data_IF_734764628042
#
_entry.id   IF_734764628042
#
_cell.length_a   1.000
_cell.length_b   1.000
_cell.length_c   1.000
_cell.angle_alpha   90.00
_cell.angle_beta   90.00
_cell.angle_gamma   90.00
#
_symmetry.space_group_name_H-M   'P 1'
#
loop_
_entity.id
_entity.type
_entity.pdbx_description
1 polymer ?
#
# COMPACT_ATOMS: atom_id res chain seq x y z
N UNK A 1 31.54 10.76 17.72
CA UNK A 1 32.30 10.33 16.54
C UNK A 1 32.08 9.25 15.85
N UNK A 2 32.02 7.86 16.68
CA UNK A 2 31.74 7.03 16.57
C UNK A 2 30.66 6.18 15.26
N UNK A 3 29.85 6.87 15.69
CA UNK A 3 28.20 6.75 15.47
C UNK A 3 28.42 7.54 13.78
N UNK A 4 28.85 8.28 13.55
CA UNK A 4 29.29 9.36 12.61
C UNK A 4 30.16 8.33 11.63
N UNK A 5 30.84 8.15 11.66
CA UNK A 5 31.66 7.05 11.39
C UNK A 5 31.17 5.83 10.79
N UNK A 6 30.09 5.27 12.09
CA UNK A 6 29.61 4.45 11.50
C UNK A 6 28.89 4.50 10.15
N UNK A 7 27.61 5.68 10.23
CA UNK A 7 26.89 5.84 9.03
C UNK A 7 27.46 6.38 8.28
N UNK A 8 29.30 6.66 8.16
CA UNK A 8 29.56 7.45 6.70
C UNK A 8 30.10 5.23 5.95
N UNK A 9 30.61 4.67 7.12
CA UNK A 9 30.49 2.98 6.70
C UNK A 9 29.57 2.15 5.46
N UNK A 10 28.23 2.78 6.64
CA UNK A 10 26.92 2.01 5.88
C UNK A 10 26.56 3.08 4.64
N UNK A 11 26.91 4.19 4.53
CA UNK A 11 26.63 5.07 3.11
C UNK A 11 27.64 4.43 1.99
N UNK A 12 29.10 4.06 2.18
CA UNK A 12 30.14 3.60 1.35
C UNK A 12 29.21 2.58 1.19
N UNK A 13 29.28 1.76 1.64
CA UNK A 13 28.53 0.45 1.17
C UNK A 13 27.83 0.55 0.49
N UNK A 14 26.22 1.17 0.92
CA UNK A 14 24.65 1.32 -0.08
C UNK A 14 25.83 1.73 -1.56
N UNK A 15 26.47 2.91 -1.36
CA UNK A 15 27.12 3.32 -2.58
C UNK A 15 27.38 1.96 -3.54
N UNK A 16 28.52 1.71 -3.16
CA UNK A 16 29.25 0.53 -3.90
C UNK A 16 28.55 -0.45 -4.08
N UNK A 17 27.53 -0.76 -3.47
CA UNK A 17 26.46 -1.97 -3.97
C UNK A 17 25.33 -1.55 -5.25
N UNK A 18 25.04 -0.11 -4.91
CA UNK A 18 24.41 1.06 -5.92
C UNK A 18 24.92 0.92 -7.42
N UNK A 19 26.12 0.87 -7.25
CA UNK A 19 27.90 0.93 -8.28
C UNK A 19 27.52 -0.65 -8.99
N UNK A 20 27.95 -1.49 -8.33
CA UNK A 20 27.96 -3.04 -8.54
C UNK A 20 26.39 -3.13 -9.35
N UNK A 21 25.68 -3.06 -9.25
CA UNK A 21 24.33 -2.69 -9.85
C UNK A 21 24.32 -1.91 -11.14
N UNK A 22 24.78 -0.79 -11.21
CA UNK A 22 24.84 -0.23 -12.53
C UNK A 22 26.26 -0.72 -13.29
N UNK A 23 26.86 -0.96 -12.65
CA UNK A 23 28.14 -2.45 -14.10
C UNK A 23 27.66 -3.19 -14.47
N UNK A 24 26.66 -3.86 -13.78
CA UNK A 24 26.32 -5.17 -14.38
C UNK A 24 24.81 -4.65 -15.28
N UNK A 25 24.43 -3.73 -14.87
CA UNK A 25 23.48 -3.32 -15.90
C UNK A 25 23.67 -3.05 -17.53
N UNK A 26 24.72 -1.74 -16.98
CA UNK A 26 26.01 -1.03 -18.22
C UNK A 26 26.54 -2.73 -18.89
N UNK A 27 26.77 -3.57 -18.39
CA UNK A 27 27.09 -4.41 -19.31
C UNK A 27 26.41 -5.45 -20.16
N UNK A 28 25.30 -5.67 -19.44
CA UNK A 28 24.60 -6.02 -20.20
C UNK A 28 24.28 -5.60 -21.59
N UNK A 29 24.37 -4.28 -21.35
CA UNK A 29 23.81 -3.25 -22.47
C UNK A 29 24.63 -3.02 -23.87
N UNK A 30 25.95 -3.03 -23.47
CA UNK A 30 27.22 -3.02 -23.98
C UNK A 30 27.93 -4.16 -24.66
N UNK A 31 27.99 -4.99 -23.93
CA UNK A 31 28.46 -6.23 -23.84
C UNK A 31 28.84 -6.50 -25.70
N UNK A 32 29.86 -6.90 -25.79
CA UNK A 32 30.29 -7.39 -27.63
C UNK A 32 30.53 -5.81 -28.22
N UNK A 33 30.29 -4.58 -27.51
CA UNK A 33 30.24 -3.49 -28.65
C UNK A 33 31.69 -2.55 -28.41
N UNK A 34 31.83 -2.11 -29.03
CA UNK A 34 32.98 -1.32 -29.08
C UNK A 34 32.70 0.24 -28.69
N UNK A 35 33.23 0.46 -27.80
CA UNK A 35 33.53 2.34 -27.37
C UNK A 35 33.46 3.43 -28.50
N UNK A 36 32.89 4.49 -28.41
CA UNK A 36 33.31 5.32 -29.50
C UNK A 36 34.22 6.42 -28.70
N UNK A 37 34.44 6.59 -27.68
CA UNK A 37 35.04 7.21 -26.82
C UNK A 37 34.45 7.78 -25.95
N UNK A 38 34.42 7.27 -24.40
CA UNK A 38 33.30 7.70 -22.83
C UNK A 38 34.42 8.94 -22.80
N UNK A 39 34.11 10.37 -22.61
CA UNK A 39 34.50 11.35 -21.97
C UNK A 39 33.93 12.23 -20.59
N UNK A 40 34.79 12.74 -19.90
CA UNK A 40 34.12 13.41 -18.80
C UNK A 40 33.51 14.84 -19.28
N UNK A 41 32.86 15.57 -18.48
CA UNK A 41 32.56 16.81 -18.46
C UNK A 41 33.69 17.53 -18.87
N UNK A 42 34.32 17.59 -18.23
CA UNK A 42 36.07 17.83 -18.77
C UNK A 42 36.77 17.94 -19.90
N UNK A 43 35.97 16.66 -20.54
CA UNK A 43 36.91 16.16 -21.95
C UNK A 43 37.97 15.81 -21.51
N UNK A 44 37.93 15.06 -20.81
CA UNK A 44 39.32 13.94 -20.41
C UNK A 44 38.60 12.49 -20.71
N UNK A 45 39.16 11.73 -21.61
CA UNK A 45 38.92 10.76 -22.03
C UNK A 45 39.00 9.34 -20.88
N UNK A 46 37.80 8.81 -20.72
CA UNK A 46 37.69 7.70 -19.48
C UNK A 46 37.83 6.35 -20.46
N UNK A 47 37.33 6.05 -21.22
CA UNK A 47 37.23 4.90 -21.87
C UNK A 47 37.59 4.98 -23.82
N UNK A 48 38.86 4.96 -24.03
CA UNK A 48 39.51 5.49 -25.60
C UNK A 48 38.43 4.60 -26.53
N UNK A 49 38.43 5.32 -27.32
CA UNK A 49 37.97 4.96 -28.87
C UNK A 49 38.55 3.22 -29.54
N UNK A 50 37.52 2.80 -29.91
CA UNK A 50 37.85 1.46 -30.41
C UNK A 50 38.17 0.05 -29.34
N UNK A 51 38.05 0.50 -27.94
CA UNK A 51 38.27 -0.81 -27.31
C UNK A 51 36.70 -1.48 -26.75
N UNK A 52 36.93 -2.54 -26.34
CA UNK A 52 36.01 -3.46 -26.18
C UNK A 52 35.56 -2.79 -24.76
N UNK A 53 34.04 -2.88 -24.43
CA UNK A 53 33.85 -2.74 -22.81
C UNK A 53 33.96 -4.31 -21.93
N UNK A 54 34.57 -3.61 -20.65
CA UNK A 54 35.20 -5.16 -19.87
C UNK A 54 34.36 -4.72 -18.49
N UNK A 55 34.13 -5.51 -17.84
CA UNK A 55 33.87 -5.69 -16.51
C UNK A 55 34.76 -4.35 -15.19
N UNK A 56 36.05 -4.86 -15.80
CA UNK A 56 37.32 -3.84 -14.39
C UNK A 56 37.61 -2.98 -14.95
N UNK A 57 37.17 -2.40 -16.58
CA UNK A 57 37.17 -0.68 -16.67
C UNK A 57 36.02 -0.45 -16.56
N UNK A 58 34.85 -0.57 -16.03
CA UNK A 58 33.37 -0.25 -15.59
C UNK A 58 33.57 0.10 -14.26
N UNK A 59 34.46 -1.00 -13.64
CA UNK A 59 34.60 -0.70 -12.36
C UNK A 59 35.62 0.27 -11.94
N UNK A 60 36.14 0.20 -12.70
CA UNK A 60 37.45 2.00 -12.64
C UNK A 60 37.38 2.96 -12.72
N UNK A 61 35.28 3.45 -12.60
CA UNK A 61 35.25 4.59 -13.18
C UNK A 61 34.97 4.86 -11.94
N UNK A 62 35.24 6.12 -11.27
CA UNK A 62 35.11 6.60 -9.67
C UNK A 62 33.81 7.22 -9.54
N UNK A 63 33.82 8.26 -10.94
CA UNK A 63 31.63 8.95 -10.69
C UNK A 63 31.70 9.02 -11.88
N UNK A 64 30.77 7.87 -11.79
CA UNK A 64 29.30 8.06 -13.11
C UNK A 64 28.67 9.66 -12.84
N UNK A 65 28.48 10.64 -12.37
CA UNK A 65 27.84 11.70 -12.25
C UNK A 65 28.28 12.52 -13.04
N UNK A 66 29.64 12.68 -13.64
CA UNK A 66 30.53 13.17 -14.73
C UNK A 66 30.46 13.01 -16.01
N UNK A 67 30.48 11.68 -16.29
CA UNK A 67 30.34 10.97 -17.40
C UNK A 67 29.81 11.62 -18.83
N UNK A 68 30.32 12.42 -20.06
CA UNK A 68 29.25 12.36 -21.38
C UNK A 68 28.46 11.00 -21.75
N UNK A 69 26.98 11.33 -21.74
CA UNK A 69 26.07 10.40 -22.39
C UNK A 69 26.03 10.15 -23.38
N UNK A 70 27.41 10.55 -24.53
CA UNK A 70 27.47 10.72 -25.62
C UNK A 70 29.17 9.41 -25.64
N UNK A 71 28.74 9.01 -26.86
CA UNK A 71 30.36 8.11 -27.04
C UNK A 71 30.35 6.87 -26.64
N UNK A 72 29.06 6.51 -26.02
CA UNK A 72 29.24 4.63 -25.43
C UNK A 72 29.18 3.81 -26.81
N UNK A 73 28.58 3.79 -27.62
CA UNK A 73 28.13 2.67 -28.64
C UNK A 73 27.79 3.72 -30.02
N UNK A 74 27.37 2.91 -31.15
CA UNK A 74 27.23 3.22 -32.43
C UNK A 74 25.41 3.51 -32.64
N UNK A 75 25.03 2.69 -31.89
CA UNK A 75 23.54 2.33 -31.88
C UNK A 75 22.91 3.41 -30.75
N UNK A 76 22.04 4.73 -31.25
CA UNK A 76 21.69 5.65 -30.43
C UNK A 76 20.50 4.86 -29.54
N UNK A 77 20.03 3.92 -30.08
CA UNK A 77 18.98 3.44 -28.82
C UNK A 77 19.46 2.87 -27.26
N UNK A 78 20.42 2.55 -27.95
CA UNK A 78 21.39 1.82 -26.62
C UNK A 78 22.26 3.17 -25.98
N UNK A 79 22.50 3.88 -26.50
CA UNK A 79 23.11 5.25 -25.65
C UNK A 79 22.25 5.81 -24.99
N UNK A 80 20.70 6.14 -25.37
CA UNK A 80 19.54 6.26 -24.83
C UNK A 80 19.15 5.67 -23.29
N UNK A 81 19.15 4.40 -23.12
CA UNK A 81 19.12 3.52 -22.22
C UNK A 81 20.48 3.54 -21.00
N UNK A 82 21.65 3.59 -21.85
CA UNK A 82 23.29 3.74 -21.05
C UNK A 82 22.53 5.21 -20.11
N UNK A 83 22.18 5.95 -20.88
CA UNK A 83 21.82 7.69 -20.11
C UNK A 83 20.65 7.33 -19.33
N UNK A 84 19.92 6.93 -19.31
CA UNK A 84 18.59 6.51 -18.63
C UNK A 84 19.32 5.78 -17.11
N UNK A 85 19.88 4.78 -17.35
CA UNK A 85 20.77 3.85 -16.38
C UNK A 85 21.89 5.31 -15.38
N UNK A 86 22.47 5.82 -16.05
CA UNK A 86 23.09 6.67 -15.60
C UNK A 86 22.25 8.12 -14.84
N UNK A 87 21.19 8.53 -15.06
CA UNK A 87 20.26 9.35 -14.64
C UNK A 87 19.75 8.84 -13.59
N UNK A 88 19.32 7.85 -13.74
CA UNK A 88 18.99 6.84 -12.72
C UNK A 88 19.52 6.57 -11.52
N UNK A 89 21.00 5.96 -11.66
CA UNK A 89 22.26 5.95 -10.59
C UNK A 89 22.07 7.40 -9.85
N UNK A 90 22.04 8.77 -10.69
CA UNK A 90 22.33 10.40 -10.17
C UNK A 90 21.32 10.32 -9.17
N UNK A 91 20.11 10.21 -9.40
CA UNK A 91 19.16 10.38 -8.73
C UNK A 91 19.28 9.80 -7.40
N UNK A 92 19.27 7.91 -7.31
CA UNK A 92 19.39 7.58 -6.12
C UNK A 92 20.86 7.99 -5.52
N UNK A 93 21.95 8.16 -5.96
CA UNK A 93 23.21 8.50 -5.26
C UNK A 93 22.97 10.10 -4.72
N UNK A 94 22.24 10.81 -5.36
CA UNK A 94 21.68 12.04 -4.83
C UNK A 94 20.80 11.79 -3.49
N UNK A 95 19.42 11.02 -3.32
CA UNK A 95 18.71 9.99 -2.39
C UNK A 95 19.74 10.10 -1.41
N UNK A 96 20.69 9.32 -1.58
CA UNK A 96 21.09 8.38 -0.52
C UNK A 96 22.57 9.76 -0.23
N UNK A 97 22.74 10.62 -0.49
CA UNK A 97 23.65 11.44 0.02
C UNK A 97 22.67 12.68 0.58
N UNK A 98 21.58 12.60 0.35
CA UNK A 98 20.07 13.27 1.42
C UNK A 98 20.14 12.69 2.53
N UNK A 99 20.05 11.68 2.47
CA UNK A 99 19.90 11.01 3.74
C UNK A 99 20.54 10.83 4.43
N UNK A 100 22.18 10.37 4.13
CA UNK A 100 23.45 10.92 4.96
C UNK A 100 23.32 12.16 5.41
N UNK A 101 23.04 13.23 4.92
CA UNK A 101 22.87 14.49 5.21
C UNK A 101 21.80 14.98 6.66
N UNK A 102 20.51 14.90 6.13
CA UNK A 102 19.45 14.81 7.60
C UNK A 102 20.18 14.00 8.36
N UNK A 103 20.69 12.56 8.39
CA UNK A 103 21.22 11.87 9.40
C UNK A 103 22.35 12.25 10.07
N UNK A 104 23.35 13.23 9.79
CA UNK A 104 24.34 13.59 10.00
C UNK A 104 23.76 15.36 10.89
N UNK A 105 22.96 15.85 10.36
CA UNK A 105 22.45 17.10 11.27
C UNK A 105 21.55 16.80 11.99
N UNK A 106 20.64 15.86 12.11
CA UNK A 106 19.91 15.22 13.15
C UNK A 106 20.52 14.89 14.18
N UNK A 107 21.78 14.55 14.13
CA UNK A 107 23.17 13.80 15.17
C UNK A 107 23.99 14.99 15.73
N UNK A 108 24.20 15.83 14.85
CA UNK A 108 24.96 17.05 15.17
C UNK A 108 23.66 18.75 16.19
N UNK A 109 22.83 18.42 15.64
CA UNK A 109 21.76 19.53 16.77
C UNK A 109 21.33 19.19 17.88
N UNK A 110 21.01 17.49 17.77
CA UNK A 110 20.71 16.51 19.06
C UNK A 110 18.77 17.17 18.46
N UNK A 111 18.21 16.76 19.73
CA UNK A 111 16.98 16.90 20.07
C UNK A 111 17.27 18.04 20.91
N UNK A 112 16.20 19.00 21.16
CA UNK A 112 15.51 20.14 21.97
C UNK A 112 14.87 19.04 23.08
N UNK A 113 15.24 19.15 24.52
CA UNK A 113 14.54 18.75 25.27
C UNK A 113 14.16 20.13 26.39
N UNK A 114 12.65 19.51 26.70
CA UNK A 114 12.01 20.65 27.61
C UNK A 114 13.10 21.35 28.99
N UNK A 115 12.65 21.76 29.55
CA UNK A 115 13.62 22.63 30.80
C UNK A 115 13.49 21.28 31.83
N UNK A 116 14.65 21.00 32.41
CA UNK A 116 14.30 19.50 33.34
C UNK A 116 14.35 18.28 33.15
N UNK A 117 14.27 18.15 31.67
CA UNK A 117 14.60 16.73 31.70
C UNK A 117 16.30 16.41 30.81
N UNK A 118 16.16 15.40 31.20
CA UNK A 118 17.97 15.19 30.89
C UNK A 118 17.84 13.96 29.98
N UNK A 119 16.91 12.92 29.75
CA UNK A 119 16.95 12.19 28.60
C UNK A 119 15.29 11.75 28.77
N UNK A 120 15.12 11.98 27.22
CA UNK A 120 14.05 11.20 26.59
C UNK A 120 13.77 9.89 25.42
N UNK A 121 13.29 8.98 26.15
CA UNK A 121 13.30 7.68 25.81
C UNK A 121 11.67 7.33 24.79
N UNK A 122 12.12 7.34 23.64
CA UNK A 122 10.53 7.14 22.91
C UNK A 122 10.90 5.06 22.55
N UNK A 123 9.80 4.94 22.88
CA UNK A 123 9.16 3.23 23.23
C UNK A 123 8.16 2.95 22.01
N UNK A 124 8.26 2.24 20.59
CA UNK A 124 7.36 2.07 19.79
C UNK A 124 7.24 0.78 20.03
N UNK A 125 5.66 0.54 20.34
CA UNK A 125 5.04 -0.79 20.86
C UNK A 125 4.22 -0.60 19.27
N UNK A 126 4.55 -2.39 18.55
CA UNK A 126 3.57 -2.96 17.51
C UNK A 126 2.66 -3.89 17.84
N UNK A 127 0.90 -3.85 17.93
CA UNK A 127 0.23 -4.60 18.07
C UNK A 127 -0.41 -4.99 16.88
N UNK A 128 -0.15 -6.48 16.16
CA UNK A 128 -1.41 -6.65 14.88
C UNK A 128 -2.36 -6.78 15.73
N UNK A 129 -3.79 -6.34 15.09
CA UNK A 129 -5.09 -6.46 14.97
C UNK A 129 -5.56 -7.10 14.44
N UNK A 130 -5.87 -8.36 14.10
CA UNK A 130 -6.36 -9.70 13.50
C UNK A 130 -8.14 -8.76 13.37
N UNK A 131 -8.92 -9.05 11.84
CA UNK A 131 -9.90 -8.71 11.51
C UNK A 131 -11.12 -9.10 12.47
N UNK A 132 -12.04 -8.43 13.17
CA UNK A 132 -13.10 -8.79 13.65
C UNK A 132 -14.31 -8.66 12.81
N UNK A 133 -15.55 -9.08 13.27
CA UNK A 133 -16.97 -8.61 12.89
C UNK A 133 -17.48 -7.40 13.73
N UNK A 134 -17.77 -5.98 13.15
CA UNK A 134 -18.06 -5.19 13.35
C UNK A 134 -16.55 -4.17 13.10
N UNK A 135 -15.57 -4.86 12.42
CA UNK A 135 -14.45 -4.09 11.86
C UNK A 135 -14.98 -2.90 10.55
N UNK A 136 -14.44 -1.93 10.10
CA UNK A 136 -14.84 -1.58 8.89
C UNK A 136 -13.95 -1.93 7.68
N UNK A 137 -14.26 -2.06 6.17
CA UNK A 137 -13.28 -2.45 5.21
C UNK A 137 -14.16 -1.49 4.60
N UNK A 138 -13.27 -1.39 3.27
CA UNK A 138 -13.29 -0.32 2.31
C UNK A 138 -12.85 -0.78 1.00
N UNK A 139 -12.55 -0.81 -0.42
CA UNK A 139 -12.08 -0.65 -1.64
C UNK A 139 -11.45 0.62 -1.71
N UNK A 140 -11.06 0.98 -2.81
CA UNK A 140 -10.61 2.43 -3.78
C UNK A 140 -11.79 3.20 -4.06
N UNK A 141 -12.83 2.80 -4.44
CA UNK A 141 -13.96 3.26 -5.07
C UNK A 141 -15.34 3.84 -4.48
N UNK A 142 -14.92 3.99 -3.28
CA UNK A 142 -15.91 4.11 -2.27
C UNK A 142 -17.02 3.22 -1.59
N UNK A 143 -16.47 2.03 -2.01
CA UNK A 143 -17.33 1.10 -1.29
C UNK A 143 -16.78 0.51 -0.24
N UNK A 144 -17.65 1.21 0.97
CA UNK A 144 -17.28 0.97 2.80
C UNK A 144 -18.07 0.00 2.77
N UNK A 145 -17.58 -0.80 3.87
CA UNK A 145 -18.49 -1.87 4.32
C UNK A 145 -18.36 -2.30 5.88
N UNK A 146 -18.96 -3.06 6.38
CA UNK A 146 -18.54 -4.03 7.93
C UNK A 146 -18.91 -5.16 7.91
N UNK A 147 -17.24 -5.50 8.59
CA UNK A 147 -17.69 -7.22 8.59
C UNK A 147 -18.84 -7.64 9.28
N UNK A 148 -19.87 -8.28 8.82
CA UNK A 148 -21.02 -9.06 9.21
C UNK A 148 -20.68 -10.12 9.96
N UNK A 149 -19.65 -11.31 9.07
CA UNK A 149 -19.66 -12.23 9.33
C UNK A 149 -18.45 -13.13 9.32
N UNK A 150 -17.53 -14.03 10.02
CA UNK A 150 -16.07 -14.64 9.93
C UNK A 150 -16.86 -15.74 9.76
N UNK A 151 -16.59 -16.62 8.60
CA UNK A 151 -17.04 -18.21 8.57
C UNK A 151 -15.47 -18.83 8.52
N UNK A 152 -15.52 -19.74 8.30
CA UNK A 152 -14.24 -20.67 8.10
C UNK A 152 -14.31 -21.28 6.88
N UNK A 153 -13.13 -21.64 6.13
CA UNK A 153 -12.63 -21.71 4.93
C UNK A 153 -13.26 -22.79 4.05
N UNK A 154 -13.97 -23.64 5.24
CA UNK A 154 -14.73 -24.69 4.24
C UNK A 154 -16.46 -24.01 4.24
N UNK A 155 -16.96 -23.38 4.69
CA UNK A 155 -17.90 -22.72 4.76
C UNK A 155 -18.44 -21.87 3.72
N UNK A 156 -16.84 -21.37 3.24
CA UNK A 156 -17.22 -20.36 1.94
C UNK A 156 -17.63 -20.95 0.85
N UNK A 157 -17.78 -19.87 -0.31
CA UNK A 157 -18.51 -20.53 -1.37
C UNK A 157 -16.78 -20.64 -2.18
N UNK A 158 -17.07 -21.65 -3.24
CA UNK A 158 -15.76 -22.16 -3.80
C UNK A 158 -16.09 -22.47 -5.28
N UNK A 159 -15.16 -21.75 -6.09
CA UNK A 159 -15.11 -22.16 -7.63
C UNK A 159 -15.09 -23.67 -7.62
N UNK A 160 -15.28 -24.36 -9.00
CA UNK A 160 -15.14 -25.34 -9.48
C UNK A 160 -13.90 -26.10 -9.38
N UNK A 161 -12.79 -25.32 -9.62
CA UNK A 161 -11.23 -25.55 -9.27
C UNK A 161 -11.08 -26.08 -7.50
N UNK A 162 -12.16 -25.82 -6.93
CA UNK A 162 -12.36 -26.54 -5.49
C UNK A 162 -11.70 -25.27 -4.34
N UNK A 163 -11.18 -23.77 -5.43
CA UNK A 163 -10.95 -22.83 -4.82
C UNK A 163 -11.62 -21.73 -3.68
N UNK A 164 -11.96 -22.07 -2.62
CA UNK A 164 -12.78 -20.51 -1.70
C UNK A 164 -12.73 -18.96 -2.13
N UNK A 165 -13.37 -18.39 -2.22
CA UNK A 165 -13.59 -17.43 -1.83
C UNK A 165 -13.36 -16.94 -0.92
N UNK A 166 -12.63 -15.25 -0.27
CA UNK A 166 -12.07 -14.78 0.39
C UNK A 166 -12.81 -14.13 1.47
N UNK A 167 -13.58 -13.46 0.51
CA UNK A 167 -14.49 -12.36 0.85
C UNK A 167 -15.87 -12.44 0.13
N UNK A 168 -17.31 -12.03 0.46
CA UNK A 168 -18.28 -12.08 -0.48
C UNK A 168 -18.40 -10.67 0.04
N UNK A 169 -18.74 -9.88 -0.98
CA UNK A 169 -19.24 -8.53 -0.85
C UNK A 169 -21.10 -8.51 -1.19
N UNK A 170 -21.66 -7.53 -0.53
CA UNK A 170 -22.91 -7.38 -1.26
C UNK A 170 -23.17 -6.57 -2.20
N UNK A 171 -24.09 -7.12 -3.26
CA UNK A 171 -24.30 -6.26 -4.58
C UNK A 171 -24.83 -5.01 -4.58
N UNK A 172 -26.15 -4.76 -3.69
CA UNK A 172 -26.64 -3.75 -3.07
C UNK A 172 -26.22 -2.42 -3.34
N UNK A 173 -24.88 -2.84 -2.77
CA UNK A 173 -23.79 -1.06 -2.96
C UNK A 173 -23.45 -0.94 -3.87
N UNK A 174 -23.49 -2.10 -5.65
CA UNK A 174 -23.20 -1.18 -6.36
C UNK A 174 -23.56 -0.56 -7.45
N UNK A 175 -25.23 -0.82 -7.52
CA UNK A 175 -25.88 -0.12 -8.81
C UNK A 175 -26.46 1.41 -7.96
N UNK A 176 -27.17 1.62 -6.98
CA UNK A 176 -27.15 2.86 -6.73
C UNK A 176 -26.46 4.22 -6.29
N UNK A 177 -24.93 3.48 -6.26
CA UNK A 177 -23.78 4.59 -5.92
C UNK A 177 -22.86 4.70 -7.27
N UNK A 178 -23.14 3.62 -8.15
CA UNK A 178 -23.29 4.05 -9.70
C UNK A 178 -21.31 3.82 -9.76
N UNK A 179 -20.60 3.34 -8.72
CA UNK A 179 -19.05 2.69 -8.33
C UNK A 179 -18.94 2.02 -9.76
N UNK A 180 -18.87 1.58 -10.95
CA UNK A 180 -18.94 0.66 -12.06
C UNK A 180 -17.58 0.20 -11.63
N UNK A 181 -16.01 1.26 -11.19
CA UNK A 181 -14.95 0.82 -11.58
C UNK A 181 -14.54 -0.49 -10.41
N UNK A 182 -14.95 -0.71 -9.41
CA UNK A 182 -14.65 -1.80 -8.31
C UNK A 182 -15.40 -3.34 -9.47
N UNK A 183 -16.31 -3.31 -10.04
CA UNK A 183 -16.17 -4.54 -10.54
C UNK A 183 -15.16 -4.41 -12.11
N UNK A 184 -14.71 -3.47 -12.91
CA UNK A 184 -13.77 -3.46 -13.68
C UNK A 184 -12.37 -4.18 -12.67
N UNK A 185 -12.11 -3.57 -11.79
CA UNK A 185 -10.99 -3.91 -10.76
C UNK A 185 -10.97 -5.20 -10.66
N UNK A 186 -12.19 -5.48 -10.16
CA UNK A 186 -12.23 -7.32 -10.12
C UNK A 186 -11.79 -8.13 -10.84
N UNK A 187 -12.87 -8.10 -11.95
CA UNK A 187 -12.21 -8.46 -13.11
C UNK A 187 -10.70 -8.27 -13.52
N UNK A 188 -10.32 -7.26 -13.84
CA UNK A 188 -8.86 -7.08 -14.75
C UNK A 188 -8.03 -7.73 -13.56
N UNK A 189 -8.19 -7.66 -12.45
CA UNK A 189 -6.98 -8.39 -11.24
C UNK A 189 -7.22 -9.79 -11.15
N UNK A 190 -8.41 -10.22 -11.48
CA UNK A 190 -8.50 -11.69 -11.62
C UNK A 190 -7.67 -11.83 -13.16
N UNK A 191 -7.83 -11.48 -14.16
CA UNK A 191 -6.90 -11.39 -15.12
C UNK A 191 -5.46 -11.59 -14.94
N UNK A 192 -5.56 -10.48 -14.38
CA UNK A 192 -3.47 -10.23 -13.67
C UNK A 192 -3.04 -11.53 -12.94
N UNK A 193 -3.85 -11.82 -11.98
CA UNK A 193 -3.60 -13.02 -11.20
C UNK A 193 -3.23 -14.58 -11.95
N UNK A 194 -4.10 -14.54 -13.20
CA UNK A 194 -3.95 -15.69 -14.04
C UNK A 194 -3.00 -15.62 -15.36
N UNK A 195 -2.30 -14.37 -15.45
CA UNK A 195 -1.33 -13.72 -16.51
C UNK A 195 0.12 -13.38 -15.49
N UNK A 196 -0.20 -13.22 -14.56
CA UNK A 196 1.27 -13.11 -13.62
C UNK A 196 1.47 -12.04 -13.63
N UNK A 197 0.69 -10.97 -14.05
CA UNK A 197 0.97 -9.25 -14.12
C UNK A 197 0.51 -8.53 -13.27
N UNK A 198 0.83 -7.49 -13.32
CA UNK A 198 -0.24 -6.45 -12.36
C UNK A 198 -0.74 -5.08 -13.13
N UNK A 199 -1.68 -4.43 -13.30
CA UNK A 199 -2.26 -3.24 -14.29
C UNK A 199 -2.22 -1.96 -13.18
N UNK A 200 -1.36 -0.97 -13.53
CA UNK A 200 -1.42 0.43 -12.90
C UNK A 200 -2.45 0.86 -14.03
N UNK A 201 -3.29 2.15 -13.22
CA UNK A 201 -4.37 2.59 -14.17
C UNK A 201 -4.52 3.95 -13.57
N UNK A 202 -3.82 5.01 -14.33
CA UNK A 202 -4.08 6.58 -13.66
C UNK A 202 -5.43 6.73 -13.94
N UNK A 203 -5.62 7.60 -12.86
CA UNK A 203 -6.99 8.55 -12.54
C UNK A 203 -8.00 8.63 -13.86
N UNK A 204 -7.09 9.30 -14.85
CA UNK A 204 -7.40 10.13 -16.42
C UNK A 204 -7.27 9.31 -17.57
N UNK A 205 -6.77 8.30 -17.23
CA UNK A 205 -6.13 7.25 -18.27
C UNK A 205 -6.60 5.93 -17.68
N UNK A 206 -7.31 5.33 -17.48
CA UNK A 206 -8.20 3.96 -17.39
C UNK A 206 -8.32 3.04 -18.36
N UNK A 207 -7.81 1.66 -18.11
CA UNK A 207 -8.39 1.20 -18.68
C UNK A 207 -9.89 0.99 -20.01
N UNK A 208 -9.72 0.89 -20.82
CA UNK A 208 -11.16 0.42 -21.61
C UNK A 208 -12.15 -0.18 -21.73
N UNK A 209 -13.18 -0.52 -21.75
CA UNK A 209 -14.27 -1.78 -21.66
C UNK A 209 -13.66 -2.70 -23.17
N UNK A 210 -12.77 -2.55 -24.36
CA UNK A 210 -12.45 -3.39 -24.80
C UNK A 210 -11.13 -3.79 -24.54
N UNK A 211 -10.42 -3.08 -23.91
CA UNK A 211 -9.13 -3.86 -23.46
C UNK A 211 -9.16 -4.58 -22.61
N UNK A 212 -10.07 -4.11 -21.45
CA UNK A 212 -10.80 -5.21 -20.42
C UNK A 212 -11.04 -6.73 -20.91
N UNK A 213 -11.81 -6.79 -21.90
CA UNK A 213 -12.03 -7.75 -22.69
C UNK A 213 -11.07 -8.41 -23.10
N UNK A 214 -10.26 -7.97 -24.01
CA UNK A 214 -9.17 -8.45 -24.77
C UNK A 214 -8.25 -9.14 -23.50
N UNK A 215 -7.98 -8.88 -22.34
CA UNK A 215 -6.96 -9.49 -21.22
C UNK A 215 -8.19 -10.41 -20.35
N UNK A 216 -8.91 -10.23 -20.54
CA UNK A 216 -10.12 -11.43 -19.99
C UNK A 216 -10.05 -12.21 -20.75
N UNK A 217 -10.12 -12.51 -22.30
CA UNK A 217 -10.27 -13.56 -22.74
C UNK A 217 -8.49 -14.11 -23.34
N UNK A 218 -7.73 -13.02 -23.03
CA UNK A 218 -5.96 -13.39 -22.87
C UNK A 218 -5.87 -15.05 -21.57
N UNK A 219 -6.76 -14.12 -20.41
CA UNK A 219 -6.28 -15.26 -19.68
C UNK A 219 -7.40 -15.90 -19.36
N UNK A 220 -8.43 -16.45 -20.42
CA UNK A 220 -9.53 -17.33 -20.49
C UNK A 220 -10.50 -17.46 -19.31
N UNK A 221 -10.43 -16.21 -18.82
CA UNK A 221 -12.27 -15.71 -17.81
C UNK A 221 -13.20 -15.46 -18.57
N UNK A 222 -14.22 -16.20 -18.23
CA UNK A 222 -15.63 -16.33 -18.98
C UNK A 222 -15.82 -14.09 -18.77
N UNK A 223 -16.77 -13.55 -19.51
CA UNK A 223 -17.02 -12.75 -19.95
C UNK A 223 -17.33 -12.09 -18.14
N UNK A 224 -16.83 -10.89 -18.24
CA UNK A 224 -17.37 -10.20 -17.16
C UNK A 224 -16.64 -10.78 -15.90
N UNK A 225 -16.09 -11.85 -15.57
CA UNK A 225 -15.97 -13.06 -14.95
C UNK A 225 -17.26 -13.51 -13.93
N UNK A 226 -18.37 -14.12 -14.99
CA UNK A 226 -19.51 -14.50 -14.56
C UNK A 226 -18.77 -16.12 -14.49
N UNK A 227 -18.59 -16.55 -13.15
CA UNK A 227 -18.81 -17.91 -12.62
C UNK A 227 -19.86 -18.74 -12.12
N UNK A 228 -19.92 -19.77 -12.04
CA UNK A 228 -21.01 -20.55 -10.91
C UNK A 228 -19.89 -20.55 -9.93
N UNK A 229 -20.61 -20.26 -8.70
CA UNK A 229 -19.64 -21.07 -7.44
C UNK A 229 -20.40 -21.71 -6.93
N UNK A 230 -20.05 -22.97 -5.94
CA UNK A 230 -20.94 -24.23 -5.17
C UNK A 230 -20.81 -23.58 -3.39
N UNK A 231 -21.54 -23.69 -2.67
CA UNK A 231 -21.58 -23.52 -1.54
C UNK A 231 -21.19 -24.08 -0.56
N UNK A 232 -20.22 -23.49 0.08
CA UNK A 232 -19.21 -24.21 1.07
C UNK A 232 -20.02 -25.45 1.77
N UNK A 233 -21.16 -25.30 2.40
CA UNK A 233 -22.14 -25.47 2.94
C UNK A 233 -22.98 -26.95 2.69
N UNK A 234 -23.47 -26.79 1.82
CA UNK A 234 -23.98 -27.61 1.22
C UNK A 234 -23.30 -28.54 0.08
N UNK A 235 -22.38 -28.19 -0.70
CA UNK A 235 -21.56 -28.26 -1.92
C UNK A 235 -22.64 -28.32 -2.96
N UNK A 236 -23.68 -27.82 -3.35
CA UNK A 236 -24.68 -27.72 -4.29
C UNK A 236 -24.35 -26.32 -4.98
N UNK A 237 -24.14 -25.99 -6.40
CA UNK A 237 -23.71 -25.17 -7.17
C UNK A 237 -24.87 -23.81 -7.16
N UNK A 238 -24.53 -22.71 -7.09
CA UNK A 238 -25.27 -21.57 -7.11
C UNK A 238 -26.34 -21.80 -8.53
N UNK A 239 -27.72 -20.99 -8.16
CA UNK A 239 -27.96 -21.12 -9.98
C UNK A 239 -27.84 -19.91 -10.61
N UNK A 240 -27.37 -18.87 -10.27
CA UNK A 240 -27.33 -17.70 -11.02
C UNK A 240 -25.41 -17.67 -10.54
N UNK A 241 -24.86 -17.21 -12.02
CA UNK A 241 -23.78 -17.00 -12.07
C UNK A 241 -23.15 -15.54 -11.45
N UNK A 242 -22.01 -15.83 -10.53
CA UNK A 242 -21.65 -14.69 -9.46
C UNK A 242 -20.38 -14.12 -10.23
N UNK A 243 -20.36 -12.82 -9.96
CA UNK A 243 -19.05 -12.33 -10.28
C UNK A 243 -18.23 -12.80 -9.56
N UNK A 244 -16.95 -13.39 -9.67
CA UNK A 244 -15.73 -13.59 -8.86
C UNK A 244 -14.82 -12.91 -9.53
N UNK A 245 -13.63 -12.15 -8.91
CA UNK A 245 -12.32 -11.57 -9.13
C UNK A 245 -11.15 -11.60 -7.85
N UNK A 246 -10.03 -10.69 -8.20
CA UNK A 246 -9.55 -9.90 -6.99
C UNK A 246 -9.40 -8.71 -7.17
N UNK A 247 -10.11 -8.61 -5.58
CA UNK A 247 -9.87 -6.30 -5.56
C UNK A 247 -9.07 -6.40 -4.97
N UNK A 248 -8.77 -4.74 -4.52
CA UNK A 248 -7.76 -4.46 -3.26
C UNK A 248 -8.76 -3.89 -2.35
N UNK A 249 -8.52 -4.79 -1.00
CA UNK A 249 -9.10 -4.13 0.00
C UNK A 249 -8.51 -3.60 1.28
N UNK A 250 -9.25 -2.71 2.18
CA UNK A 250 -8.44 -2.03 2.93
C UNK A 250 -8.95 -1.61 4.15
N UNK A 251 -8.64 -2.18 5.27
CA UNK A 251 -9.17 -2.61 6.43
C UNK A 251 -8.55 -0.82 7.08
N UNK A 252 -10.36 -0.21 7.78
CA UNK A 252 -10.15 0.93 7.80
C UNK A 252 -9.59 1.25 9.35
N UNK A 253 -8.97 2.45 10.13
CA UNK A 253 -9.08 2.74 11.30
C UNK A 253 -9.95 2.49 12.24
N UNK A 254 -11.66 2.51 11.45
CA UNK A 254 -12.77 2.23 12.83
C UNK A 254 -12.89 0.85 13.24
N UNK A 255 -12.25 0.67 14.08
CA UNK A 255 -12.56 -0.82 14.55
C UNK A 255 -13.18 -0.80 15.65
N UNK A 256 -13.99 -1.69 15.61
CA UNK A 256 -14.67 -1.87 16.84
C UNK A 256 -14.38 -2.18 17.94
N UNK A 257 -13.15 -2.66 18.26
CA UNK A 257 -12.53 -2.66 20.18
C UNK A 257 -12.53 -0.94 20.09
N UNK A 258 -12.26 -0.56 19.20
CA UNK A 258 -11.83 1.35 19.44
C UNK A 258 -13.45 2.35 20.04
N UNK A 259 -13.99 1.83 19.48
CA UNK A 259 -15.62 2.20 19.61
C UNK A 259 -16.74 1.70 20.73
N UNK A 260 -16.56 0.39 21.09
CA UNK A 260 -17.67 -0.57 21.70
C UNK A 260 -17.11 0.25 22.97
N UNK A 261 -18.30 0.52 24.13
CA UNK A 261 -17.65 1.56 24.95
C UNK A 261 -19.21 1.24 25.79
N UNK A 262 -19.12 1.05 27.55
CA UNK A 262 -20.63 0.68 28.65
C UNK A 262 -19.79 1.37 29.89
N UNK A 263 -20.94 1.71 30.34
CA UNK A 263 -21.16 2.40 31.96
C UNK A 263 -21.58 1.75 32.63
N UNK A 264 -21.23 1.47 33.78
CA UNK A 264 -22.17 1.29 35.11
C UNK A 264 -22.23 2.59 36.08
N UNK A 265 -20.69 2.66 36.38
CA UNK A 265 -20.87 4.01 37.17
C UNK A 265 -19.34 4.45 37.05
N UNK A 266 -19.33 5.33 37.46
CA UNK A 266 -18.14 6.12 36.92
C UNK A 266 -18.34 7.55 37.03
N UNK A 267 -17.25 8.39 36.75
CA UNK A 267 -16.82 10.09 36.93
C UNK A 267 -18.52 11.02 36.60
N UNK A 268 -18.25 11.97 37.19
CA UNK A 268 -19.00 13.12 37.31
C UNK A 268 -18.67 14.23 37.01
N UNK A 269 -19.72 15.27 36.34
CA UNK A 269 -18.84 16.31 35.95
C UNK A 269 -18.97 17.30 37.51
N UNK A 270 -18.53 18.25 37.85
CA UNK A 270 -18.20 18.78 39.41
C UNK A 270 -19.24 19.97 39.21
N UNK A 271 -19.89 20.29 38.20
CA UNK A 271 -20.91 21.54 38.33
C UNK A 271 -22.10 20.59 38.40
N UNK A 272 -22.45 20.15 37.62
CA UNK A 272 -23.79 19.33 36.92
C UNK A 272 -24.06 18.27 37.84
N UNK A 273 -23.13 17.75 38.32
CA UNK A 273 -23.55 16.35 39.01
C UNK A 273 -23.97 15.62 38.22
N UNK A 274 -23.70 15.61 36.73
CA UNK A 274 -24.50 14.65 35.80
C UNK A 274 -22.97 13.47 35.26
N UNK A 275 -23.21 12.49 34.61
CA UNK A 275 -22.53 11.79 34.28
C UNK A 275 -21.90 12.48 32.89
N UNK A 276 -20.31 12.07 33.19
CA UNK A 276 -19.63 12.38 31.50
C UNK A 276 -19.54 11.94 30.61
N UNK A 277 -19.93 12.57 29.38
CA UNK A 277 -20.30 12.22 28.12
C UNK A 277 -18.69 11.98 27.41
N UNK A 278 -18.70 10.66 26.09
CA UNK A 278 -17.69 10.12 25.91
C UNK A 278 -17.55 9.08 26.18
N UNK A 279 -16.36 8.30 25.42
CA UNK A 279 -15.72 6.88 25.98
C UNK A 279 -14.53 7.34 26.48
N UNK A 280 -13.72 8.25 26.41
CA UNK A 280 -12.61 8.64 26.62
C UNK A 280 -12.39 9.13 28.38
N UNK A 281 -13.47 9.46 28.73
CA UNK A 281 -13.79 10.04 30.31
C UNK A 281 -14.84 9.19 30.43
N UNK A 282 -14.79 7.56 30.42
CA UNK A 282 -15.68 6.42 30.83
C UNK A 282 -17.19 6.87 31.32
N UNK A 283 -17.50 8.07 30.20
CA UNK A 283 -18.78 8.78 30.09
C UNK A 283 -19.90 7.84 29.70
N UNK A 284 -21.59 8.22 30.22
CA UNK A 284 -22.50 7.76 29.52
C UNK A 284 -23.20 7.56 28.63
N UNK A 285 -24.15 7.72 28.15
CA UNK A 285 -24.77 7.62 26.74
C UNK A 285 -25.74 8.98 27.33
N UNK A 286 -26.19 9.77 26.94
CA UNK A 286 -27.51 11.01 26.95
C UNK A 286 -28.75 10.12 26.21
N UNK A 287 -29.63 10.36 27.00
CA UNK A 287 -30.87 10.09 27.01
C UNK A 287 -31.33 11.55 27.15
N UNK A 288 -31.84 11.76 25.64
CA UNK A 288 -32.66 12.95 25.17
C UNK A 288 -33.82 13.10 25.73
N UNK A 289 -34.57 14.27 25.31
CA UNK A 289 -36.06 14.16 25.29
C UNK A 289 -36.64 13.25 24.22
N UNK A 290 -35.97 13.26 22.54
CA UNK A 290 -36.76 12.36 21.82
C UNK A 290 -36.42 11.13 21.89
N UNK A 291 -35.66 10.45 22.65
CA UNK A 291 -35.69 9.26 23.38
C UNK A 291 -36.61 8.85 24.68
N UNK A 292 -36.73 9.95 25.60
CA UNK A 292 -37.73 9.77 26.42
C UNK A 292 -39.11 9.55 25.64
N UNK A 293 -39.45 10.86 24.35
CA UNK A 293 -40.90 10.31 23.76
C UNK A 293 -41.11 9.17 22.45
N UNK A 294 -39.68 8.36 22.82
CA UNK A 294 -39.67 7.33 21.91
C UNK A 294 -40.16 6.45 22.70
N UNK A 295 -39.77 6.23 23.98
CA UNK A 295 -40.29 5.08 25.32
C UNK A 295 -41.99 5.39 25.08
N UNK A 296 -42.66 6.68 25.46
CA UNK A 296 -43.37 7.26 25.79
C UNK A 296 -44.28 6.52 24.30
N UNK A 297 -43.86 6.22 23.36
CA UNK A 297 -44.44 6.65 22.40
C UNK A 297 -44.76 5.01 21.44
N UNK A 298 -43.59 3.90 22.66
CA UNK A 298 -44.13 2.64 22.81
C UNK A 298 -44.37 1.62 24.05
N UNK A 299 -44.94 2.69 25.04
CA UNK A 299 -46.11 2.76 26.43
C UNK A 299 -44.62 2.26 27.26
N UNK A 300 -43.49 1.95 27.17
CA UNK A 300 -42.35 1.55 28.18
C UNK A 300 -42.44 1.86 29.14
N UNK A 301 -43.55 2.18 29.99
CA UNK A 301 -43.49 2.97 31.09
C UNK A 301 -42.06 2.37 32.21
N UNK A 302 -41.78 1.00 32.03
CA UNK A 302 -41.74 0.50 33.22
C UNK A 302 -39.46 0.86 32.82
N UNK A 303 -39.69 0.61 31.75
CA UNK A 303 -38.33 1.25 31.68
C UNK A 303 -37.80 2.53 31.03
N UNK A 304 -38.94 3.51 31.22
CA UNK A 304 -39.07 4.80 31.30
C UNK A 304 -38.90 5.16 33.17
N UNK A 305 -39.44 4.32 33.93
CA UNK A 305 -39.09 4.83 35.22
C UNK A 305 -37.74 4.30 36.18
N UNK A 306 -37.02 2.99 34.96
CA UNK A 306 -35.65 3.00 35.75
C UNK A 306 -34.72 3.93 35.13
N UNK A 307 -35.07 4.40 34.24
CA UNK A 307 -33.95 5.40 33.58
C UNK A 307 -34.01 6.80 34.40
N UNK A 308 -35.08 7.08 34.86
CA UNK A 308 -35.49 8.23 35.62
C UNK A 308 -35.01 8.32 36.96
N UNK A 309 -35.07 7.18 37.58
CA UNK A 309 -35.31 7.12 39.23
C UNK A 309 -33.92 5.74 39.13
#
# INVERSE_FOLDING_TARGET
>A
KEIVSALEADFEKDVTDLRSVLVEKLITIVAGKTCQGVTNELGEVIIPKGKKFSQKQLNAIEDYSSISTDGWTTEKQKNILVNDLIHNFNIKLNDLKGVLRRKKFTLSVGDELPAGILKLAKVYIAKKRKLKVGDKMAGRHGNKGIVARIVRDEDMPFSEDGKPVDIVLNPLGVPSRMNIGQIYETVLGWAGQKLGTKYATPIFDGASIDEITELTNKAGIPEYGHTYLYDGGTGERFDQPATVGVIYMLKLGHMVDDKMHARSIGPYSLITQQPLGGKAQFGGQRFGEMEVWALEAYGASYTLQEMLT
#
